data_IF_202017137009
#
_entry.id   IF_202017137009
#
_cell.length_a   1.000
_cell.length_b   1.000
_cell.length_c   1.000
_cell.angle_alpha   90.00
_cell.angle_beta   90.00
_cell.angle_gamma   90.00
#
_symmetry.space_group_name_H-M   'P 1'
#
loop_
_entity.id
_entity.type
_entity.pdbx_description
1 polymer ?
#
# COMPACT_ATOMS: atom_id res chain seq x y z
N UNK A 1 19.09 3.97 -76.11
CA UNK A 1 18.34 3.05 -75.32
C UNK A 1 18.14 3.43 -73.69
N UNK A 2 16.90 3.33 -74.05
CA UNK A 2 16.03 3.16 -72.46
C UNK A 2 16.61 2.24 -71.25
N UNK A 3 17.15 2.86 -70.37
CA UNK A 3 17.14 1.85 -69.08
C UNK A 3 16.11 2.45 -68.03
N UNK A 4 15.47 2.01 -67.56
CA UNK A 4 14.90 2.25 -66.48
C UNK A 4 15.33 1.33 -65.08
N UNK A 5 15.43 1.81 -64.28
CA UNK A 5 15.81 1.90 -62.75
C UNK A 5 14.31 1.49 -61.79
N UNK A 6 14.07 0.19 -61.66
CA UNK A 6 12.99 0.43 -60.24
C UNK A 6 13.57 0.51 -59.10
N UNK A 7 13.36 1.35 -58.47
CA UNK A 7 13.49 1.86 -57.03
C UNK A 7 12.63 0.82 -55.97
N UNK A 8 13.59 -0.19 -55.24
CA UNK A 8 12.67 -1.06 -54.25
C UNK A 8 13.06 -0.17 -53.02
N UNK A 9 11.71 0.72 -52.70
CA UNK A 9 11.39 0.90 -51.42
C UNK A 9 11.25 -0.29 -50.59
N UNK A 10 12.28 -0.44 -49.03
CA UNK A 10 12.20 -1.30 -48.50
C UNK A 10 11.86 -0.59 -46.63
N UNK A 11 10.48 -1.02 -46.73
CA UNK A 11 10.07 -0.54 -45.06
C UNK A 11 9.78 -1.13 -44.14
N UNK A 12 11.14 -0.65 -43.57
CA UNK A 12 11.51 -0.41 -42.39
C UNK A 12 10.18 -0.88 -41.45
N UNK A 13 9.58 -2.08 -40.97
CA UNK A 13 8.52 -1.70 -39.60
C UNK A 13 9.13 -1.46 -38.90
N UNK A 14 8.62 -0.41 -37.64
CA UNK A 14 8.91 -0.43 -36.07
C UNK A 14 8.38 -1.17 -35.38
N UNK A 15 8.54 -1.77 -34.98
CA UNK A 15 7.90 -3.26 -33.97
C UNK A 15 7.80 -2.20 -32.54
N UNK A 16 6.94 -1.55 -32.45
CA UNK A 16 6.89 -0.73 -31.03
C UNK A 16 6.27 -2.03 -30.08
N UNK A 17 7.24 -2.47 -29.22
CA UNK A 17 7.28 -3.09 -28.52
C UNK A 17 6.71 -2.53 -26.87
N UNK A 18 5.89 -3.20 -26.67
CA UNK A 18 5.04 -2.55 -25.72
C UNK A 18 6.12 -3.15 -24.39
N UNK A 19 6.56 -2.47 -23.57
CA UNK A 19 7.51 -2.11 -22.40
C UNK A 19 6.30 -2.24 -21.68
N UNK A 20 5.66 -3.84 -20.95
CA UNK A 20 5.52 -4.06 -19.81
C UNK A 20 6.02 -3.22 -18.59
N UNK A 21 5.70 -2.32 -17.98
CA UNK A 21 5.84 -1.89 -16.86
C UNK A 21 5.71 -2.90 -15.77
N UNK A 22 7.24 -3.66 -15.66
CA UNK A 22 6.70 -5.09 -14.41
C UNK A 22 5.89 -3.78 -13.11
N UNK A 23 4.68 -4.75 -12.89
CA UNK A 23 4.58 -4.12 -11.28
C UNK A 23 5.21 -4.61 -10.34
N UNK A 24 5.55 -3.65 -9.31
CA UNK A 24 6.30 -3.90 -7.99
C UNK A 24 6.10 -4.64 -7.38
N UNK A 25 7.39 -5.84 -6.98
CA UNK A 25 6.79 -6.51 -6.42
C UNK A 25 6.22 -6.62 -4.89
N UNK A 26 5.94 -5.30 -4.53
CA UNK A 26 4.76 -4.74 -3.31
C UNK A 26 3.71 -4.30 -3.53
N UNK A 27 2.83 -4.06 -5.29
CA UNK A 27 1.74 -3.45 -5.97
C UNK A 27 0.84 -5.15 -4.67
N UNK A 28 0.03 -4.89 -4.71
CA UNK A 28 -1.27 -5.05 -4.51
C UNK A 28 -1.95 -4.34 -3.13
N UNK A 29 -2.94 -5.45 -2.69
CA UNK A 29 -3.91 -5.15 -1.32
C UNK A 29 -3.64 -5.99 -0.22
N UNK A 30 -3.54 -5.69 0.96
CA UNK A 30 -2.88 -6.20 2.11
C UNK A 30 -3.54 -5.94 3.26
N UNK A 31 -4.50 -6.56 3.57
CA UNK A 31 -5.17 -6.72 4.82
C UNK A 31 -4.83 -7.54 6.46
N UNK A 32 -5.32 -6.46 7.22
CA UNK A 32 -4.66 -7.06 8.37
C UNK A 32 -6.29 -6.65 9.63
N UNK A 33 -6.90 -7.67 10.24
CA UNK A 33 -7.87 -7.61 10.82
C UNK A 33 -7.24 -7.31 12.67
N UNK A 34 -7.59 -6.56 13.10
CA UNK A 34 -6.84 -6.25 14.35
C UNK A 34 -8.77 -6.24 15.80
N UNK A 35 -8.07 -7.59 16.50
CA UNK A 35 -9.67 -7.07 17.41
C UNK A 35 -9.25 -6.52 18.00
N UNK A 36 -10.28 -5.77 18.93
CA UNK A 36 -10.20 -5.08 19.94
C UNK A 36 -10.63 -5.44 21.41
N UNK A 37 -10.93 -6.77 21.64
CA UNK A 37 -11.60 -7.16 22.79
C UNK A 37 -13.32 -7.21 22.70
N UNK A 38 -13.32 -7.61 24.13
CA UNK A 38 -14.95 -8.06 24.12
C UNK A 38 -15.48 -6.73 24.55
N UNK A 39 -16.39 -6.29 23.72
CA UNK A 39 -17.89 -5.04 23.83
C UNK A 39 -18.37 -5.35 24.92
N UNK A 40 -19.47 -4.69 24.87
CA UNK A 40 -20.71 -4.95 25.66
C UNK A 40 -21.54 -6.00 25.53
N UNK A 41 -21.70 -7.07 26.19
CA UNK A 41 -22.20 -8.34 26.16
C UNK A 41 -21.80 -9.57 25.67
N UNK A 42 -20.38 -8.84 25.54
CA UNK A 42 -19.61 -10.24 24.78
C UNK A 42 -19.39 -10.50 23.35
N UNK A 43 -19.58 -9.28 22.52
CA UNK A 43 -19.62 -9.27 21.52
C UNK A 43 -17.87 -8.47 20.97
N UNK A 44 -17.49 -9.92 19.72
CA UNK A 44 -15.70 -9.81 19.98
C UNK A 44 -15.88 -7.84 18.35
N UNK A 45 -14.98 -6.80 19.07
CA UNK A 45 -14.84 -5.87 18.24
C UNK A 45 -13.88 -5.98 17.40
N UNK A 46 -13.40 -5.43 16.01
CA UNK A 46 -12.87 -5.45 15.82
C UNK A 46 -12.89 -4.00 14.32
N UNK A 47 -11.80 -3.96 13.64
CA UNK A 47 -11.32 -3.32 13.15
C UNK A 47 -10.33 -3.87 11.66
N UNK A 48 -10.80 -3.88 11.00
CA UNK A 48 -10.09 -4.10 8.99
C UNK A 48 -9.55 -2.84 8.89
N UNK A 49 -8.19 -3.39 8.39
CA UNK A 49 -7.07 -2.13 7.95
C UNK A 49 -6.84 -2.98 6.67
N UNK A 50 -7.18 -1.93 5.44
CA UNK A 50 -6.90 -2.33 4.26
C UNK A 50 -5.96 -1.27 3.50
N UNK A 51 -4.35 -1.84 3.32
CA UNK A 51 -3.19 -1.32 2.83
C UNK A 51 -3.30 -1.36 1.62
N UNK A 52 -4.20 -0.37 0.45
CA UNK A 52 -3.71 -0.74 -1.35
C UNK A 52 -2.36 0.03 -1.44
N UNK A 53 -1.18 -1.02 -1.89
CA UNK A 53 -0.43 -0.15 -2.78
C UNK A 53 -0.13 -0.24 -4.36
N UNK A 54 -0.04 0.68 -4.48
CA UNK A 54 -0.64 1.64 -6.13
C UNK A 54 0.97 1.76 -6.85
N UNK A 55 1.79 1.57 -7.73
CA UNK A 55 3.32 2.05 -8.67
C UNK A 55 4.34 2.32 -7.46
N UNK A 56 4.88 3.46 -7.84
CA UNK A 56 6.09 3.30 -7.19
C UNK A 56 6.20 4.00 -6.07
N UNK A 57 5.03 4.32 -5.46
CA UNK A 57 5.39 5.22 -4.36
C UNK A 57 3.82 5.76 -3.30
N UNK A 58 2.60 5.17 -4.38
CA UNK A 58 1.26 5.72 -3.92
C UNK A 58 0.92 4.20 -3.00
N UNK A 59 0.07 4.94 -1.69
CA UNK A 59 -0.58 4.04 -0.97
C UNK A 59 -1.56 4.33 -0.28
N UNK A 60 -2.68 3.40 -0.08
CA UNK A 60 -3.85 4.03 0.72
C UNK A 60 -4.21 3.36 1.98
N UNK A 61 -4.73 3.57 3.16
CA UNK A 61 -4.43 2.78 4.26
C UNK A 61 -6.02 2.93 4.25
N UNK A 62 -6.71 2.52 4.39
CA UNK A 62 -8.48 2.27 5.21
C UNK A 62 -8.57 1.76 6.29
N UNK A 63 -8.74 2.20 7.23
CA UNK A 63 -9.14 1.67 8.68
C UNK A 63 -10.99 1.40 8.78
N UNK A 64 -11.88 0.34 9.15
CA UNK A 64 -13.04 0.35 9.30
C UNK A 64 -13.30 -0.69 10.32
N UNK A 65 -14.73 -0.38 11.05
CA UNK A 65 -15.01 -1.10 12.20
C UNK A 65 -15.61 -1.06 13.02
N UNK A 66 -15.40 -1.29 14.22
CA UNK A 66 -15.76 -1.03 15.61
C UNK A 66 -15.46 0.53 15.87
N UNK A 67 -16.33 1.42 15.90
CA UNK A 67 -16.01 3.62 15.93
C UNK A 67 -15.07 3.97 15.25
N UNK A 68 -14.43 3.11 14.23
CA UNK A 68 -13.18 3.30 13.14
C UNK A 68 -13.41 3.61 11.82
N UNK A 69 -13.39 4.87 11.15
CA UNK A 69 -13.84 4.66 9.72
C UNK A 69 -12.31 5.76 9.58
N UNK A 70 -11.27 5.76 9.04
CA UNK A 70 -10.06 5.92 9.12
C UNK A 70 -9.37 6.15 7.51
N UNK A 71 -9.12 6.89 6.76
CA UNK A 71 -8.19 6.85 5.86
C UNK A 71 -7.14 7.64 5.66
N UNK A 72 -5.98 6.70 4.92
CA UNK A 72 -4.65 7.53 4.91
C UNK A 72 -4.21 7.83 3.53
N UNK A 73 -3.71 9.14 3.38
CA UNK A 73 -2.69 8.48 1.90
C UNK A 73 -1.62 8.67 2.10
N UNK A 74 -0.58 7.31 1.89
CA UNK A 74 0.75 7.36 2.23
C UNK A 74 1.91 7.10 1.41
N UNK A 75 2.61 7.69 1.49
CA UNK A 75 4.21 6.36 0.16
C UNK A 75 4.47 5.38 0.94
N UNK A 76 4.30 3.91 -0.15
CA UNK A 76 4.79 2.76 0.21
C UNK A 76 6.52 2.78 -1.05
N UNK A 77 7.25 2.90 0.13
CA UNK A 77 8.79 2.72 -0.85
C UNK A 77 9.47 1.49 -0.32
N UNK A 78 9.65 0.17 -1.55
CA UNK A 78 10.56 -0.10 -1.49
C UNK A 78 11.54 -0.12 -0.95
N UNK A 79 12.65 -1.09 0.01
CA UNK A 79 13.93 -0.78 0.59
C UNK A 79 14.14 -2.59 0.60
N UNK A 80 14.80 -2.88 -0.34
CA UNK A 80 15.17 -4.15 -0.60
C UNK A 80 14.14 -5.16 -0.14
N UNK A 81 13.83 -5.78 0.59
CA UNK A 81 12.64 -7.39 1.19
C UNK A 81 11.94 -6.62 1.87
N UNK A 82 12.19 -5.21 2.27
CA UNK A 82 11.17 -4.16 3.25
C UNK A 82 10.17 -3.18 2.46
N UNK A 83 9.14 -3.16 2.95
CA UNK A 83 8.16 -1.70 2.69
C UNK A 83 8.09 -0.57 3.63
N UNK A 84 8.19 0.50 3.72
CA UNK A 84 8.46 1.54 3.97
C UNK A 84 7.05 1.92 3.86
N UNK A 85 6.28 2.40 5.20
CA UNK A 85 4.95 2.70 4.66
C UNK A 85 4.86 4.32 5.37
N UNK A 86 4.87 5.69 5.08
CA UNK A 86 5.02 7.09 5.49
C UNK A 86 3.68 7.80 5.11
N UNK A 87 3.22 8.53 6.26
CA UNK A 87 2.10 9.24 6.72
C UNK A 87 2.57 10.53 5.20
N UNK A 88 1.35 11.05 4.50
CA UNK A 88 1.24 11.74 3.67
C UNK A 88 0.56 13.23 3.90
N UNK A 89 -1.10 12.52 4.59
CA UNK A 89 -2.26 12.84 4.76
C UNK A 89 -3.40 11.93 5.05
N UNK A 90 -4.45 12.68 5.80
CA UNK A 90 -5.89 12.14 6.02
C UNK A 90 -6.43 11.77 4.36
N UNK A 91 -7.51 10.93 4.32
CA UNK A 91 -8.08 10.94 2.98
C UNK A 91 -8.98 12.11 2.48
N UNK A 92 -9.28 13.11 3.12
CA UNK A 92 -9.40 14.48 2.67
C UNK A 92 -8.19 15.49 2.40
N UNK A 93 -7.29 14.86 2.21
CA UNK A 93 -5.55 15.60 1.60
C UNK A 93 -5.12 16.50 3.18
N UNK A 94 -5.84 16.61 4.33
CA UNK A 94 -5.57 17.31 5.23
C UNK A 94 -4.15 16.65 6.24
N UNK A 95 -3.33 17.30 7.04
CA UNK A 95 -2.86 16.48 8.05
C UNK A 95 -3.50 16.36 9.17
N UNK A 96 -4.61 16.98 9.60
CA UNK A 96 -5.83 16.82 10.61
C UNK A 96 -6.67 15.75 9.75
N UNK A 97 -6.60 14.86 11.17
CA UNK A 97 -7.98 14.22 10.13
C UNK A 97 -9.38 15.10 10.79
N UNK A 98 -10.43 14.11 10.99
CA UNK A 98 -11.99 14.75 10.30
C UNK A 98 -12.22 15.05 11.86
N UNK A 99 -12.09 15.32 12.56
CA UNK A 99 -11.92 16.01 13.76
C UNK A 99 -10.64 17.21 14.10
N UNK A 100 -9.90 17.68 13.33
CA UNK A 100 -9.30 18.80 13.55
C UNK A 100 -7.96 18.20 14.27
N UNK A 101 -7.77 17.14 14.21
CA UNK A 101 -6.68 16.24 15.53
C UNK A 101 -5.25 15.80 14.41
N UNK A 102 -4.38 16.79 14.70
CA UNK A 102 -2.79 16.15 13.95
C UNK A 102 -2.09 14.94 14.48
N UNK A 103 -2.67 13.69 14.34
CA UNK A 103 -1.99 12.40 14.55
C UNK A 103 -0.78 12.19 14.16
N UNK A 104 -0.08 12.65 12.77
CA UNK A 104 0.78 12.26 12.21
C UNK A 104 1.63 13.54 11.39
N UNK A 105 3.02 13.73 11.46
CA UNK A 105 3.77 14.42 10.52
C UNK A 105 3.44 13.63 8.75
N UNK A 106 3.81 14.65 7.68
CA UNK A 106 4.26 14.41 6.70
C UNK A 106 5.23 13.66 6.31
N UNK A 107 5.92 12.58 6.24
CA UNK A 107 6.78 11.66 5.85
C UNK A 107 6.90 11.11 7.42
N UNK A 108 6.10 10.93 7.84
CA UNK A 108 6.23 10.36 9.83
C UNK A 108 6.21 8.81 9.13
N UNK A 109 7.44 7.86 9.76
CA UNK A 109 6.56 6.20 9.52
C UNK A 109 6.05 5.87 10.25
N UNK A 110 4.44 5.17 9.62
CA UNK A 110 4.00 4.44 9.77
C UNK A 110 4.22 2.98 10.80
N UNK A 111 4.48 2.15 9.74
CA UNK A 111 4.59 1.02 9.88
C UNK A 111 5.85 0.21 8.62
N UNK A 112 6.81 -0.76 9.10
CA UNK A 112 7.56 -1.39 7.43
C UNK A 112 6.99 -2.73 7.65
N UNK A 113 6.75 -3.20 6.60
CA UNK A 113 5.96 -4.45 5.90
C UNK A 113 8.00 -5.39 5.49
N UNK A 114 7.92 -6.08 6.16
CA UNK A 114 9.36 -7.38 5.45
C UNK A 114 8.84 -8.21 5.42
N UNK A 115 9.44 -8.84 4.25
CA UNK A 115 9.51 -10.69 3.92
C UNK A 115 10.10 -11.47 4.58
N UNK A 116 9.43 -12.20 5.13
CA UNK A 116 10.37 -13.58 5.94
C UNK A 116 10.32 -14.79 5.29
N UNK A 117 10.65 -16.12 5.78
CA UNK A 117 10.27 -17.02 5.28
C UNK A 117 9.26 -18.01 5.02
N UNK A 118 8.76 -17.27 6.62
CA UNK A 118 7.22 -17.87 6.75
C UNK A 118 5.89 -17.14 6.29
N UNK A 119 6.43 -15.62 5.69
CA UNK A 119 5.29 -15.04 4.88
C UNK A 119 5.96 -13.14 5.53
N UNK A 120 4.83 -12.55 5.58
CA UNK A 120 4.71 -10.65 6.24
C UNK A 120 5.01 -10.79 7.19
N UNK A 121 6.23 -10.04 7.67
CA UNK A 121 6.03 -9.06 9.38
C UNK A 121 5.61 -8.13 8.79
N UNK A 122 4.62 -7.30 10.04
CA UNK A 122 4.60 -6.08 10.65
C UNK A 122 5.47 -5.44 11.38
N UNK A 123 6.45 -4.50 11.46
CA UNK A 123 7.07 -3.74 12.85
C UNK A 123 6.36 -2.30 12.69
N UNK A 124 5.30 -2.11 13.79
CA UNK A 124 4.03 -0.94 13.96
C UNK A 124 5.42 -0.20 14.10
N UNK A 125 5.01 1.23 13.87
CA UNK A 125 6.00 2.53 14.41
C UNK A 125 4.85 3.61 14.58
N UNK A 126 4.52 4.84 13.67
CA UNK A 126 3.91 5.74 14.33
C UNK A 126 2.18 5.17 14.46
N UNK A 127 1.73 4.46 13.54
CA UNK A 127 0.84 3.26 13.34
C UNK A 127 0.11 3.05 14.56
N UNK A 128 0.10 3.01 15.43
CA UNK A 128 -0.24 2.36 16.76
C UNK A 128 -1.73 2.00 16.92
N UNK A 129 -2.46 3.18 16.01
CA UNK A 129 -4.08 2.42 16.51
C UNK A 129 -4.11 0.86 15.94
N UNK A 130 -3.37 0.28 15.40
CA UNK A 130 -3.29 -1.09 14.94
C UNK A 130 -2.71 -2.06 15.82
N UNK A 131 -1.71 -1.47 16.89
CA UNK A 131 -1.35 -2.43 17.57
C UNK A 131 -1.93 -2.55 19.26
N UNK A 132 -3.27 -3.12 19.51
CA UNK A 132 -3.75 -2.92 21.10
C UNK A 132 -2.95 -3.76 21.26
N UNK A 133 -2.87 -4.11 23.14
CA UNK A 133 -2.23 -4.36 24.31
C UNK A 133 -1.59 -5.72 24.08
N UNK A 134 -1.08 -6.28 23.32
CA UNK A 134 -1.23 -7.59 23.11
C UNK A 134 -0.63 -7.72 21.58
N UNK A 135 1.10 -7.47 21.82
CA UNK A 135 2.23 -7.90 20.90
C UNK A 135 2.69 -8.69 20.60
N UNK A 136 1.86 -9.75 19.44
CA UNK A 136 2.52 -10.38 18.80
C UNK A 136 1.33 -11.53 17.95
N UNK A 137 2.13 -11.19 16.51
CA UNK A 137 1.07 -12.09 15.53
C UNK A 137 0.51 -11.21 14.59
N UNK A 138 -0.08 -10.33 14.77
CA UNK A 138 -1.49 -9.94 13.82
C UNK A 138 -0.74 -9.16 13.06
N UNK A 139 -0.79 -9.08 11.93
CA UNK A 139 0.41 -8.40 11.24
C UNK A 139 -0.38 -8.36 9.24
N UNK A 140 -0.53 -7.26 8.55
CA UNK A 140 -0.79 -7.31 6.96
C UNK A 140 -0.41 -8.34 6.55
N UNK A 141 -1.64 -9.34 5.43
CA UNK A 141 -1.46 -10.28 4.92
C UNK A 141 -2.06 -9.38 3.17
N UNK A 142 -0.93 -10.05 2.24
CA UNK A 142 -1.20 -9.98 0.78
C UNK A 142 -2.60 -10.92 0.62
N UNK A 143 -3.22 -10.29 0.00
CA UNK A 143 -4.84 -10.64 -0.38
C UNK A 143 -5.20 -10.72 -2.07
N UNK A 144 -4.35 -9.71 -2.38
CA UNK A 144 -4.75 -9.44 -4.11
C UNK A 144 -3.31 -8.85 -5.10
N UNK A 145 -3.66 -8.67 -5.96
CA UNK A 145 -2.97 -7.78 -6.94
C UNK A 145 -4.01 -6.88 -7.73
#
# INVERSE_FOLDING_TARGET
>A
MKSVFATLTMGLGLAAGSVALAAQPWDGTYVYEQALGPGAGGTQNFVTHTLTVNGPEGCRVVAQGFQTDETIRCKAMPDGNRLLVTFVSFGNGKVENKYGVKLYSPGQPLFVISQAPNGLVTTWQGYSKAAGDGASSAAFKKVGR
#
